data_IF_907196689436
#
_entry.id   IF_907196689436
#
_cell.length_a   1.000
_cell.length_b   1.000
_cell.length_c   1.000
_cell.angle_alpha   90.00
_cell.angle_beta   90.00
_cell.angle_gamma   90.00
#
_symmetry.space_group_name_H-M   'P 1'
#
loop_
_entity.id
_entity.type
_entity.pdbx_description
1 polymer ?
#
# COMPACT_ATOMS: atom_id res chain seq x y z
N UNK A 1 -2.20 -4.24 -24.13
CA UNK A 1 -1.50 -3.47 -24.56
C UNK A 1 -0.11 -3.11 -23.17
N UNK A 2 0.83 -3.38 -23.33
CA UNK A 2 2.20 -2.96 -22.32
C UNK A 2 1.90 -3.57 -21.21
N UNK A 3 1.16 -4.53 -20.98
CA UNK A 3 0.97 -5.73 -19.09
C UNK A 3 1.75 -5.60 -18.38
N UNK A 4 2.25 -5.62 -18.71
CA UNK A 4 3.95 -5.81 -17.73
C UNK A 4 4.67 -4.61 -17.54
N UNK A 5 4.05 -3.62 -17.89
CA UNK A 5 4.75 -2.01 -17.22
C UNK A 5 4.29 -1.84 -15.68
N UNK A 6 3.34 -2.29 -15.12
CA UNK A 6 2.75 -2.14 -13.76
C UNK A 6 3.99 -2.50 -12.66
N UNK A 7 4.63 -4.22 -13.45
CA UNK A 7 5.55 -4.37 -12.22
C UNK A 7 6.78 -3.91 -11.94
N UNK A 8 7.50 -3.26 -13.37
CA UNK A 8 8.87 -2.45 -12.75
C UNK A 8 8.33 -1.22 -12.04
N UNK A 9 6.98 -0.79 -11.97
CA UNK A 9 6.37 0.41 -10.80
C UNK A 9 6.83 0.22 -9.22
N UNK A 10 6.78 -1.58 -8.90
CA UNK A 10 6.66 -1.61 -7.60
C UNK A 10 8.39 -2.43 -7.77
N UNK A 11 8.99 -3.26 -8.34
CA UNK A 11 10.05 -3.66 -8.18
C UNK A 11 11.29 -3.06 -8.38
N UNK A 12 11.28 -1.94 -9.53
CA UNK A 12 12.49 -1.60 -9.65
C UNK A 12 12.66 -0.44 -8.28
N UNK A 13 11.97 0.25 -7.57
CA UNK A 13 12.68 1.15 -6.43
C UNK A 13 12.76 0.25 -5.29
N UNK A 14 12.28 -0.88 -4.99
CA UNK A 14 12.38 -1.84 -4.03
C UNK A 14 13.57 -2.47 -4.53
N UNK A 15 14.00 -3.20 -5.54
CA UNK A 15 15.18 -3.75 -6.21
C UNK A 15 16.48 -2.59 -6.26
N UNK A 16 16.15 -1.45 -6.37
CA UNK A 16 17.33 -0.27 -6.24
C UNK A 16 17.48 -0.03 -4.96
N UNK A 17 16.73 0.32 -4.29
CA UNK A 17 16.96 0.56 -2.80
C UNK A 17 17.51 -0.69 -2.08
N UNK A 18 17.40 -2.05 -2.11
CA UNK A 18 17.75 -2.94 -1.47
C UNK A 18 18.77 -2.84 -1.99
N UNK A 19 19.81 -2.80 -2.94
CA UNK A 19 20.98 -2.77 -3.40
C UNK A 19 21.56 -1.62 -3.38
N UNK A 20 21.09 -0.81 -3.08
CA UNK A 20 22.09 0.84 -2.42
C UNK A 20 21.77 0.52 -0.84
N UNK A 21 21.16 -0.08 -0.29
CA UNK A 21 21.23 -0.08 1.00
C UNK A 21 22.64 -1.62 1.30
N UNK A 22 22.44 -2.78 0.21
CA UNK A 22 22.92 -3.61 0.79
C UNK A 22 24.88 -2.90 0.48
N UNK A 23 25.06 -2.41 -0.25
CA UNK A 23 26.22 -1.31 -1.11
C UNK A 23 26.96 -0.86 -0.16
N UNK A 24 25.71 0.35 0.58
CA UNK A 24 26.17 1.08 1.93
C UNK A 24 26.64 0.02 2.83
N UNK A 25 25.60 -1.03 3.65
CA UNK A 25 25.81 -1.78 4.79
C UNK A 25 27.36 -2.67 4.44
N UNK A 26 27.62 -3.20 3.15
CA UNK A 26 29.03 -3.13 3.28
C UNK A 26 30.05 -2.60 3.14
N UNK A 27 29.86 -1.23 3.46
CA UNK A 27 31.21 -0.37 2.88
C UNK A 27 31.62 0.23 4.46
N UNK A 28 32.83 0.20 4.40
CA UNK A 28 33.80 0.91 5.59
C UNK A 28 33.30 2.23 5.82
N UNK A 29 33.40 2.42 7.24
CA UNK A 29 32.09 3.89 7.72
C UNK A 29 33.40 5.00 7.18
N UNK A 30 34.35 5.47 6.54
CA UNK A 30 35.44 6.09 5.95
C UNK A 30 34.68 6.26 3.94
N UNK A 31 34.57 5.07 3.72
CA UNK A 31 33.97 4.92 2.39
C UNK A 31 32.44 5.51 2.11
N UNK A 32 31.60 5.39 3.16
CA UNK A 32 30.10 5.49 3.47
C UNK A 32 29.86 7.07 3.29
N UNK A 33 30.42 7.82 4.12
CA UNK A 33 30.88 9.09 3.84
C UNK A 33 30.34 10.02 2.55
N UNK A 34 31.95 8.99 1.54
CA UNK A 34 31.72 9.80 0.81
C UNK A 34 30.66 9.13 -0.19
N UNK A 35 30.03 7.92 0.10
CA UNK A 35 29.07 7.39 -1.12
C UNK A 35 27.53 8.34 -0.47
N UNK A 36 27.50 9.66 0.37
CA UNK A 36 26.40 10.12 0.52
C UNK A 36 25.94 10.42 -0.48
N UNK A 37 27.05 11.61 -1.49
CA UNK A 37 26.63 12.34 -2.44
C UNK A 37 25.82 11.20 -3.45
N UNK A 38 26.77 10.73 -4.12
CA UNK A 38 26.00 9.84 -5.65
C UNK A 38 25.13 8.97 -4.80
N UNK A 39 24.95 7.88 -3.83
CA UNK A 39 23.75 7.41 -3.12
C UNK A 39 22.16 8.14 -3.39
N UNK A 40 22.55 9.90 -3.10
CA UNK A 40 21.17 10.40 -2.69
C UNK A 40 21.24 11.11 -4.46
N UNK A 41 22.08 11.62 -5.49
CA UNK A 41 21.88 11.74 -6.84
C UNK A 41 21.24 10.45 -7.44
N UNK A 42 21.96 9.13 -7.27
CA UNK A 42 21.01 7.80 -7.49
C UNK A 42 19.69 7.87 -7.44
N UNK A 43 19.38 7.78 -5.87
CA UNK A 43 17.73 8.08 -5.43
C UNK A 43 16.98 9.04 -6.21
N UNK A 44 17.95 10.09 -6.20
CA UNK A 44 16.70 10.97 -7.40
C UNK A 44 16.42 10.95 -8.95
N UNK A 45 17.90 10.76 -9.40
CA UNK A 45 17.50 9.90 -10.47
C UNK A 45 16.43 9.19 -10.90
N UNK A 46 15.85 7.66 -9.89
CA UNK A 46 15.40 6.94 -10.14
C UNK A 46 14.19 7.62 -9.69
N UNK A 47 13.85 8.00 -8.89
CA UNK A 47 12.26 8.74 -8.36
C UNK A 47 12.19 9.64 -9.42
N UNK A 48 12.87 10.61 -10.16
CA UNK A 48 12.76 10.90 -11.52
C UNK A 48 12.00 10.11 -12.48
N UNK A 49 13.02 9.13 -13.23
CA UNK A 49 12.65 8.04 -13.80
C UNK A 49 10.86 7.33 -13.69
N UNK A 50 10.91 6.97 -12.51
CA UNK A 50 9.40 6.71 -11.94
C UNK A 50 8.40 7.77 -11.93
N UNK A 51 8.43 9.33 -11.82
CA UNK A 51 7.79 10.29 -12.08
C UNK A 51 7.61 10.60 -13.32
N UNK A 52 8.32 10.31 -14.18
CA UNK A 52 8.16 10.48 -15.89
C UNK A 52 7.83 9.62 -16.28
N UNK A 53 7.70 8.20 -15.66
CA UNK A 53 6.88 7.15 -16.45
C UNK A 53 5.57 6.79 -15.85
N UNK A 54 5.15 7.20 -14.55
CA UNK A 54 4.02 7.53 -13.70
C UNK A 54 2.94 8.40 -14.79
N UNK A 55 3.60 9.64 -14.61
CA UNK A 55 2.95 10.98 -15.57
C UNK A 55 2.53 10.32 -17.20
N UNK A 56 3.61 9.56 -17.66
CA UNK A 56 3.10 9.42 -19.14
C UNK A 56 2.15 7.97 -19.12
N UNK A 57 2.02 7.11 -18.20
CA UNK A 57 1.05 6.43 -18.30
C UNK A 57 -0.68 7.12 -17.72
N UNK A 58 -0.36 8.27 -16.97
CA UNK A 58 -1.20 8.99 -16.08
C UNK A 58 -1.78 9.51 -16.96
N UNK A 59 -1.17 10.46 -18.07
CA UNK A 59 -1.78 11.29 -18.92
C UNK A 59 -2.65 10.31 -20.32
N UNK A 60 -2.19 8.80 -20.32
CA UNK A 60 -2.75 8.20 -21.56
C UNK A 60 -4.11 7.97 -20.85
N UNK A 61 -4.05 7.17 -19.82
CA UNK A 61 -4.97 6.97 -19.06
C UNK A 61 -6.61 7.95 -19.36
N UNK A 62 -6.26 9.03 -18.57
CA UNK A 62 -7.20 9.75 -18.63
C UNK A 62 -7.74 10.59 -19.72
N UNK A 63 -6.51 10.51 -20.30
CA UNK A 63 -6.56 11.17 -22.14
C UNK A 63 -7.89 10.84 -22.98
N UNK A 64 -7.60 9.19 -22.52
CA UNK A 64 -8.47 8.08 -23.57
C UNK A 64 -9.71 7.98 -22.55
N UNK A 65 -10.02 8.10 -21.26
CA UNK A 65 -11.02 7.88 -20.19
C UNK A 65 -12.13 9.00 -20.27
N UNK A 66 -13.14 9.23 -21.28
CA UNK A 66 -14.35 10.43 -20.52
C UNK A 66 -14.54 10.16 -19.10
N UNK A 67 -14.64 11.51 -18.61
CA UNK A 67 -14.64 11.89 -17.39
C UNK A 67 -15.88 11.06 -16.73
N UNK A 68 -17.10 11.09 -17.57
CA UNK A 68 -18.43 10.55 -17.73
C UNK A 68 -18.79 8.69 -17.51
N UNK A 69 -17.57 8.58 -18.04
CA UNK A 69 -17.61 7.01 -18.41
C UNK A 69 -16.24 6.53 -17.43
N UNK A 70 -15.83 7.21 -16.25
CA UNK A 70 -14.56 6.51 -15.17
C UNK A 70 -15.30 5.43 -14.18
N UNK A 71 -15.22 4.19 -14.41
CA UNK A 71 -15.30 3.07 -13.39
C UNK A 71 -14.53 2.25 -12.56
N UNK A 72 -14.55 2.27 -11.79
CA UNK A 72 -13.55 2.53 -10.09
C UNK A 72 -12.92 0.72 -10.69
N UNK A 73 -13.24 0.07 -11.08
CA UNK A 73 -13.15 -1.55 -11.46
C UNK A 73 -13.23 -1.58 -12.99
N UNK A 74 -11.99 -0.31 -13.88
CA UNK A 74 -11.97 -0.68 -14.97
C UNK A 74 -10.35 -1.05 -14.83
N UNK A 75 -9.69 -2.26 -14.54
CA UNK A 75 -8.35 -2.12 -14.64
C UNK A 75 -7.61 -2.04 -15.61
N UNK A 76 -6.67 -1.39 -16.24
CA UNK A 76 -5.58 -1.01 -16.78
C UNK A 76 -4.34 -1.77 -16.62
N UNK A 77 -3.38 -1.78 -17.31
CA UNK A 77 -1.71 -2.60 -17.07
C UNK A 77 -2.17 -3.52 -16.38
N UNK A 78 -3.19 -4.46 -16.49
CA UNK A 78 -3.26 -5.91 -15.32
C UNK A 78 -1.83 -7.05 -16.06
N UNK A 79 -1.29 -7.32 -14.74
CA UNK A 79 -0.22 -8.09 -15.25
C UNK A 79 -0.46 -9.04 -14.11
N UNK A 80 -0.95 -10.27 -14.21
CA UNK A 80 -1.19 -11.90 -13.09
C UNK A 80 -0.01 -12.41 -13.54
N UNK A 81 1.03 -13.13 -12.83
CA UNK A 81 1.80 -14.37 -12.27
C UNK A 81 1.74 -15.05 -11.37
N UNK A 82 1.53 -16.15 -11.42
CA UNK A 82 1.59 -17.18 -10.36
C UNK A 82 2.43 -17.22 -9.51
N UNK A 83 2.43 -17.11 -8.54
CA UNK A 83 3.48 -17.33 -7.07
C UNK A 83 3.03 -18.18 -6.30
N UNK A 84 1.94 -19.10 -5.83
CA UNK A 84 1.79 -19.76 -4.92
C UNK A 84 0.85 -20.78 -5.50
N UNK A 85 0.92 -21.49 -6.39
CA UNK A 85 -0.49 -22.23 -7.07
C UNK A 85 -1.24 -22.92 -6.60
N UNK A 86 -0.62 -24.01 -5.52
CA UNK A 86 -1.45 -24.45 -4.09
C UNK A 86 -2.46 -23.76 -3.40
N UNK A 87 -2.08 -22.81 -3.25
CA UNK A 87 -2.83 -21.92 -1.90
C UNK A 87 -3.83 -20.43 -2.91
N UNK A 88 -3.87 -20.39 -4.38
CA UNK A 88 -4.22 -19.88 -5.19
C UNK A 88 -4.10 -18.19 -5.02
N UNK A 89 -2.42 -18.04 -4.36
CA UNK A 89 -2.08 -17.05 -4.32
C UNK A 89 -1.02 -16.25 -6.02
N UNK A 90 -1.46 -15.27 -6.37
CA UNK A 90 -0.82 -14.74 -7.74
C UNK A 90 -0.33 -13.23 -7.10
N UNK A 91 1.30 -12.85 -8.23
CA UNK A 91 1.19 -11.94 -7.94
C UNK A 91 0.81 -10.72 -9.05
N UNK A 92 -0.77 -10.67 -8.48
CA UNK A 92 -1.64 -10.00 -9.75
C UNK A 92 -1.56 -8.15 -9.28
N UNK A 93 -1.30 -7.61 -10.15
CA UNK A 93 -0.62 -5.83 -10.29
C UNK A 93 -1.72 -5.35 -11.33
N UNK A 94 -2.35 -4.08 -11.14
CA UNK A 94 -3.06 -3.28 -11.83
C UNK A 94 -3.48 -1.98 -11.40
N UNK A 95 -3.74 -0.53 -12.35
CA UNK A 95 -4.35 0.25 -12.02
C UNK A 95 -5.63 0.85 -12.74
N UNK A 96 -6.57 1.42 -11.93
CA UNK A 96 -7.85 1.82 -11.98
C UNK A 96 -7.60 2.99 -11.53
N UNK A 97 -8.71 3.80 -11.87
CA UNK A 97 -9.50 5.32 -11.59
C UNK A 97 -9.17 5.80 -10.25
N UNK A 98 -9.29 5.13 -8.96
CA UNK A 98 -8.73 4.89 -7.83
C UNK A 98 -7.25 4.77 -7.21
N UNK A 99 -6.23 3.74 -7.91
CA UNK A 99 -4.78 3.58 -7.61
C UNK A 99 -4.27 4.68 -8.45
N UNK A 100 -4.74 5.18 -9.25
CA UNK A 100 -3.52 6.21 -10.87
C UNK A 100 -3.74 7.23 -9.84
N UNK A 101 -4.28 8.07 -9.11
CA UNK A 101 -3.88 9.34 -8.80
C UNK A 101 -2.85 9.14 -7.24
N UNK A 102 -3.20 7.80 -6.32
CA UNK A 102 -2.66 7.40 -5.73
C UNK A 102 -0.53 7.17 -5.60
N UNK A 103 -1.06 6.89 -6.96
CA UNK A 103 0.88 6.12 -7.54
C UNK A 103 1.21 7.14 -7.80
N UNK A 104 0.65 8.04 -8.70
CA UNK A 104 1.38 9.21 -9.41
C UNK A 104 1.61 10.27 -8.30
N UNK A 105 0.69 9.96 -7.36
CA UNK A 105 0.93 11.44 -5.54
C UNK A 105 2.53 10.75 -5.29
N UNK A 106 2.68 9.77 -4.95
CA UNK A 106 4.15 8.54 -4.96
C UNK A 106 5.16 8.81 -5.50
N UNK A 107 4.56 9.04 -6.14
CA UNK A 107 6.03 9.25 -7.32
C UNK A 107 6.53 10.45 -7.55
N UNK A 108 5.07 11.47 -7.24
CA UNK A 108 5.47 12.73 -7.53
C UNK A 108 6.21 13.65 -6.02
N UNK A 109 5.90 13.36 -4.89
CA UNK A 109 6.27 13.56 -3.68
C UNK A 109 7.58 12.42 -3.62
N UNK A 110 8.42 11.86 -3.85
CA UNK A 110 9.24 10.76 -3.79
C UNK A 110 10.63 11.67 -3.89
N UNK A 111 10.28 12.30 -5.42
CA UNK A 111 11.57 13.43 -6.05
C UNK A 111 11.45 14.52 -5.19
N UNK A 112 10.69 15.23 -4.57
CA UNK A 112 10.13 16.33 -3.90
C UNK A 112 10.61 15.89 -1.85
N UNK A 113 10.46 14.75 -1.46
CA UNK A 113 11.07 14.49 -0.92
C UNK A 113 12.57 14.82 -0.36
N UNK A 114 13.22 13.93 -1.51
CA UNK A 114 14.89 14.11 -1.64
C UNK A 114 15.28 15.32 -1.80
N UNK A 115 14.56 16.62 -2.52
CA UNK A 115 14.94 17.67 -2.51
C UNK A 115 14.88 18.57 -1.48
N UNK A 116 13.88 18.49 -0.96
CA UNK A 116 13.48 19.14 0.62
C UNK A 116 14.68 18.38 1.33
N UNK A 117 15.11 17.28 1.46
CA UNK A 117 16.28 17.01 2.73
C UNK A 117 17.83 17.01 1.63
N UNK A 118 17.55 17.51 1.12
CA UNK A 118 18.76 17.81 -0.03
C UNK A 118 20.37 18.21 0.68
N UNK A 119 19.95 19.28 1.56
CA UNK A 119 20.94 20.49 2.61
C UNK A 119 21.33 19.12 3.87
N UNK A 120 20.39 18.34 4.18
CA UNK A 120 20.16 17.92 5.73
C UNK A 120 21.57 16.67 5.63
N UNK A 121 22.15 16.21 6.68
CA UNK A 121 23.17 16.01 6.95
C UNK A 121 22.70 14.33 7.68
N UNK A 122 22.08 13.62 6.50
CA UNK A 122 21.55 12.29 6.80
C UNK A 122 22.79 11.23 5.98
N UNK A 123 23.06 10.12 6.55
CA UNK A 123 23.54 9.43 6.11
C UNK A 123 23.00 8.33 5.08
N UNK A 124 23.96 7.62 4.36
CA UNK A 124 24.14 7.40 2.74
C UNK A 124 23.17 5.94 3.06
N UNK A 125 22.20 5.72 4.01
CA UNK A 125 21.24 4.83 4.17
C UNK A 125 19.69 5.32 4.11
N UNK A 126 20.22 7.03 4.27
CA UNK A 126 18.53 7.73 4.42
C UNK A 126 17.78 7.29 3.33
N UNK A 127 18.10 7.69 2.36
CA UNK A 127 17.60 8.26 0.57
C UNK A 127 17.46 6.69 -0.24
N UNK A 128 18.10 5.83 0.48
CA UNK A 128 17.38 4.38 -0.24
C UNK A 128 16.69 3.77 0.75
N UNK A 129 16.38 4.41 2.26
CA UNK A 129 14.89 4.02 2.76
C UNK A 129 13.36 4.44 2.32
N UNK A 130 13.83 6.06 1.90
CA UNK A 130 12.70 6.90 1.44
C UNK A 130 12.54 6.24 -0.24
N UNK A 131 12.91 5.99 -0.68
CA UNK A 131 13.00 4.74 -1.36
C UNK A 131 12.52 3.79 -1.85
N UNK A 132 13.05 3.06 -1.10
CA UNK A 132 12.30 1.45 -0.77
C UNK A 132 10.66 1.64 -0.03
N UNK A 133 10.57 3.03 0.65
CA UNK A 133 8.93 3.13 1.18
C UNK A 133 7.97 3.67 -0.13
N UNK A 134 8.54 4.43 -0.91
CA UNK A 134 7.85 5.05 -2.15
C UNK A 134 7.55 3.43 -2.71
N UNK A 135 8.29 2.45 -2.48
CA UNK A 135 8.27 1.35 -3.74
C UNK A 135 7.50 0.39 -3.08
N UNK A 136 7.05 0.55 -1.30
CA UNK A 136 6.47 -0.49 -1.12
C UNK A 136 4.85 0.50 -0.75
N UNK A 137 4.88 1.85 -0.95
CA UNK A 137 3.63 2.25 -0.89
C UNK A 137 3.07 2.37 -2.86
N UNK A 138 3.42 2.27 -3.42
CA UNK A 138 3.25 1.93 -5.10
C UNK A 138 2.79 0.19 -4.98
N UNK A 139 3.69 -0.49 -4.13
CA UNK A 139 2.79 -1.76 -4.20
C UNK A 139 1.67 -1.58 -3.61
N UNK A 140 1.49 -1.31 -2.26
CA UNK A 140 0.02 -1.16 -1.65
C UNK A 140 -1.25 -0.85 -2.73
N UNK A 141 -0.81 0.38 -3.57
CA UNK A 141 -1.78 0.90 -4.62
C UNK A 141 -2.29 -0.09 -5.55
N UNK A 142 -1.14 -0.98 -6.55
CA UNK A 142 -1.59 -1.53 -7.64
C UNK A 142 -1.69 -2.98 -7.46
N UNK A 143 -1.61 -3.15 -6.02
CA UNK A 143 -1.80 -4.67 -5.83
C UNK A 143 -3.58 -5.31 -5.83
N UNK A 144 -3.63 -6.14 -6.82
CA UNK A 144 -4.81 -6.42 -6.56
C UNK A 144 -5.15 -8.12 -6.85
N UNK A 145 -4.52 -8.44 -5.50
CA UNK A 145 -4.20 -9.86 -4.62
C UNK A 145 -3.95 -9.44 -3.19
N UNK A 146 -5.01 -9.78 -2.56
CA UNK A 146 -5.34 -9.25 -0.75
C UNK A 146 -4.29 -10.03 0.05
N UNK A 147 -3.38 -11.14 -0.71
CA UNK A 147 -1.84 -11.37 0.02
C UNK A 147 -0.89 -10.46 -0.58
N UNK A 148 -0.86 -10.29 -1.50
CA UNK A 148 0.01 -9.08 -2.07
C UNK A 148 -0.39 -7.80 -1.09
N UNK A 149 -1.37 -7.32 -1.04
CA UNK A 149 -1.64 -6.31 -0.59
C UNK A 149 -1.13 -6.17 0.61
N UNK A 150 -1.45 -6.82 1.85
CA UNK A 150 -1.19 -7.33 3.02
C UNK A 150 0.75 -6.75 3.23
N UNK A 151 1.09 -7.76 2.09
CA UNK A 151 2.57 -8.05 1.88
C UNK A 151 3.44 -6.69 2.22
N UNK A 152 3.06 -5.24 1.44
CA UNK A 152 3.20 -4.19 0.99
C UNK A 152 2.93 -3.42 1.55
N UNK A 153 1.60 -3.57 2.67
CA UNK A 153 0.91 -2.97 3.54
C UNK A 153 2.06 -3.02 4.88
N UNK A 154 2.49 -4.14 5.11
CA UNK A 154 3.66 -4.48 6.25
C UNK A 154 4.71 -3.86 6.13
N UNK A 155 5.31 -4.17 4.82
CA UNK A 155 6.51 -3.76 4.03
C UNK A 155 6.69 -2.32 4.42
N UNK A 156 5.67 -1.60 4.39
CA UNK A 156 5.64 0.11 4.79
C UNK A 156 6.19 0.46 6.23
N UNK A 157 5.87 -0.51 7.19
CA UNK A 157 6.40 -0.34 7.92
C UNK A 157 7.78 0.24 8.53
N UNK A 158 8.45 -1.12 7.86
CA UNK A 158 9.75 -1.28 8.32
C UNK A 158 11.01 -0.05 7.72
N UNK A 159 10.53 0.77 6.71
CA UNK A 159 11.37 1.74 6.64
C UNK A 159 11.11 3.17 7.53
N UNK A 160 9.67 3.27 7.62
CA UNK A 160 9.07 4.37 8.14
C UNK A 160 10.03 4.17 9.77
N UNK A 161 9.81 2.93 10.19
CA UNK A 161 10.49 2.80 11.72
C UNK A 161 11.97 2.63 11.64
N UNK A 162 12.65 2.46 10.99
CA UNK A 162 14.00 3.13 10.56
C UNK A 162 14.05 4.67 10.60
N UNK A 163 13.64 5.01 9.54
CA UNK A 163 13.79 6.77 9.42
C UNK A 163 13.17 7.59 10.50
N UNK A 164 12.29 7.07 11.49
CA UNK A 164 11.97 7.75 12.94
C UNK A 164 13.50 7.00 13.68
N UNK A 165 13.67 6.10 14.21
CA UNK A 165 14.60 5.60 14.90
C UNK A 165 15.92 6.46 14.96
N UNK A 166 16.08 6.59 13.44
CA UNK A 166 17.69 6.75 12.77
C UNK A 166 17.78 8.43 13.00
N UNK A 167 17.02 9.31 12.68
CA UNK A 167 16.82 10.26 12.23
C UNK A 167 16.09 11.41 12.75
N UNK A 168 14.83 10.46 13.82
CA UNK A 168 13.91 11.40 14.48
C UNK A 168 14.98 12.51 15.69
N UNK A 169 13.96 13.13 16.04
CA UNK A 169 14.06 13.61 17.01
C UNK A 169 14.16 13.18 18.28
N UNK A 170 14.41 13.84 20.06
CA UNK A 170 14.70 13.70 21.01
C UNK A 170 14.28 12.63 21.60
N UNK A 171 12.70 12.22 21.02
CA UNK A 171 11.89 10.80 21.53
C UNK A 171 11.81 9.93 20.73
N UNK A 172 12.26 9.79 19.69
CA UNK A 172 12.56 8.99 18.32
C UNK A 172 12.15 7.40 18.55
N UNK A 173 13.06 6.96 19.83
CA UNK A 173 12.83 5.52 20.33
C UNK A 173 11.52 5.51 20.43
N UNK A 174 11.17 6.01 21.52
CA UNK A 174 9.25 5.86 21.77
C UNK A 174 8.18 5.88 20.81
N UNK A 175 8.65 6.62 20.07
CA UNK A 175 7.38 7.56 18.69
C UNK A 175 7.90 6.32 17.94
N UNK A 176 9.09 5.63 17.66
CA UNK A 176 9.17 4.71 16.68
C UNK A 176 8.70 3.22 17.10
N UNK A 177 8.73 3.03 18.40
CA UNK A 177 8.04 1.74 19.01
C UNK A 177 6.69 1.78 19.08
N UNK A 178 6.35 3.17 19.41
CA UNK A 178 4.78 3.24 19.31
C UNK A 178 4.17 3.56 17.91
N UNK A 179 4.86 3.82 17.22
CA UNK A 179 4.16 3.73 15.71
C UNK A 179 3.98 2.35 15.25
N UNK A 180 5.32 1.59 15.35
CA UNK A 180 5.32 0.26 15.02
C UNK A 180 4.32 -0.50 15.68
N UNK A 181 4.08 -0.75 17.00
CA UNK A 181 3.44 -1.61 17.92
C UNK A 181 1.82 -1.35 17.86
N UNK A 182 1.74 0.05 17.44
CA UNK A 182 0.30 0.80 17.45
C UNK A 182 -0.18 -0.37 15.73
N UNK A 183 0.49 0.38 15.15
CA UNK A 183 -0.33 0.21 13.58
C UNK A 183 0.02 -1.18 13.35
N UNK A 184 1.29 -2.17 13.29
CA UNK A 184 1.29 -3.48 13.47
C UNK A 184 0.12 -4.47 14.18
N UNK A 185 -0.26 -3.92 15.19
CA UNK A 185 -1.33 -4.64 16.24
C UNK A 185 -2.68 -4.42 15.09
N UNK A 186 -3.04 -3.57 15.23
CA UNK A 186 -4.26 -3.02 14.50
C UNK A 186 -4.34 -4.00 12.59
N UNK A 187 -3.24 -4.27 11.84
CA UNK A 187 -2.92 -4.97 11.01
C UNK A 187 -2.92 -6.27 10.91
N UNK A 188 -2.45 -7.12 11.91
CA UNK A 188 -2.59 -8.21 12.61
C UNK A 188 -4.04 -8.85 12.54
N UNK A 189 -4.85 -7.52 13.47
CA UNK A 189 -6.80 -8.24 12.99
C UNK A 189 -7.07 -7.91 11.83
N UNK A 190 -6.46 -7.04 11.64
CA UNK A 190 -6.81 -7.12 9.40
C UNK A 190 -6.36 -8.53 8.84
N UNK A 191 -5.34 -8.94 8.85
CA UNK A 191 -4.56 -9.99 8.26
C UNK A 191 -5.52 -11.26 8.78
N UNK A 192 -6.11 -11.21 10.14
CA UNK A 192 -7.21 -12.67 10.38
C UNK A 192 -8.37 -12.27 9.88
N UNK A 193 -9.20 -10.74 9.56
CA UNK A 193 -10.10 -10.83 8.64
C UNK A 193 -9.57 -10.80 6.99
N UNK A 194 -8.67 -10.96 6.76
CA UNK A 194 -8.10 -11.16 5.59
C UNK A 194 -8.28 -13.11 5.10
N UNK A 195 -7.68 -13.40 6.00
CA UNK A 195 -7.55 -14.84 5.85
C UNK A 195 -8.96 -15.45 5.96
N UNK A 196 -9.85 -14.93 7.26
CA UNK A 196 -10.89 -15.43 7.39
C UNK A 196 -11.96 -15.62 6.11
N UNK A 197 -11.86 -13.93 5.53
CA UNK A 197 -12.54 -14.22 4.04
C UNK A 197 -11.99 -14.98 3.17
N UNK A 198 -10.41 -15.37 3.14
CA UNK A 198 -10.43 -16.38 2.11
C UNK A 198 -11.35 -17.93 3.04
N UNK A 199 -11.04 -18.27 3.93
CA UNK A 199 -11.68 -19.59 4.17
C UNK A 199 -13.20 -19.67 4.10
N UNK A 200 -14.00 -18.68 4.05
CA UNK A 200 -15.49 -18.64 4.25
C UNK A 200 -15.93 -18.22 2.96
N UNK A 201 -14.74 -18.01 1.34
CA UNK A 201 -15.34 -18.47 0.35
C UNK A 201 -15.89 -19.95 0.03
N UNK A 202 -17.11 -19.60 -0.69
CA UNK A 202 -17.42 -21.41 -0.97
C UNK A 202 -17.01 -21.57 -1.91
N UNK A 203 -16.12 -22.78 -2.31
CA UNK A 203 -15.43 -23.49 -3.59
C UNK A 203 -16.05 -23.03 -4.82
N UNK A 204 -17.44 -23.13 -5.10
CA UNK A 204 -17.84 -22.91 -6.09
C UNK A 204 -18.61 -21.75 -6.88
N UNK A 205 -18.25 -20.66 -5.92
CA UNK A 205 -18.92 -19.28 -6.29
C UNK A 205 -17.83 -18.81 -7.32
N UNK A 206 -16.04 -18.82 -7.04
CA UNK A 206 -15.52 -18.38 -7.55
C UNK A 206 -14.38 -19.45 -8.54
N UNK A 207 -15.43 -19.62 -9.29
CA UNK A 207 -14.48 -21.25 -10.22
C UNK A 207 -13.59 -20.29 -11.49
N UNK A 208 -12.66 -19.15 -10.97
CA UNK A 208 -11.06 -19.32 -11.78
C UNK A 208 -10.83 -20.81 -11.82
N UNK A 209 -11.08 -21.02 -13.20
CA UNK A 209 -10.16 -22.55 -13.58
C UNK A 209 -8.56 -21.97 -13.17
N UNK A 210 -8.32 -22.92 -12.29
CA UNK A 210 -6.75 -23.13 -11.93
C UNK A 210 -6.49 -23.36 -10.36
N UNK A 211 -7.28 -22.84 -9.70
CA UNK A 211 -6.99 -23.02 -8.28
C UNK A 211 -7.71 -24.18 -7.72
N UNK A 212 -6.83 -24.82 -6.69
CA UNK A 212 -6.83 -26.88 -6.31
C UNK A 212 -8.10 -26.08 -5.32
N UNK A 213 -7.95 -25.06 -4.71
CA UNK A 213 -9.32 -24.43 -3.49
C UNK A 213 -11.01 -24.16 -4.22
N UNK A 214 -10.50 -23.81 -5.22
CA UNK A 214 -11.98 -23.02 -6.07
C UNK A 214 -11.80 -21.74 -5.09
N UNK A 215 -11.32 -21.42 -3.71
CA UNK A 215 -10.74 -20.01 -3.96
C UNK A 215 -9.58 -19.23 -4.29
N UNK A 216 -10.07 -17.84 -3.74
CA UNK A 216 -9.22 -16.62 -4.92
C UNK A 216 -8.88 -15.99 -3.81
N UNK A 217 -7.54 -15.15 -3.66
CA UNK A 217 -7.08 -14.10 -2.96
C UNK A 217 -7.57 -13.13 -4.41
N UNK A 218 -7.98 -12.37 -5.50
CA UNK A 218 -8.00 -11.96 -6.29
C UNK A 218 -9.24 -10.84 -6.03
N UNK A 219 -8.98 -9.75 -5.98
CA UNK A 219 -9.42 -8.25 -5.30
C UNK A 219 -10.82 -8.26 -6.25
N UNK A 220 -10.33 -7.89 -8.05
CA UNK A 220 -11.18 -7.89 -8.79
C UNK A 220 -12.78 -9.43 -8.35
N UNK A 221 -12.25 -10.62 -8.45
CA UNK A 221 -12.97 -11.40 -8.45
C UNK A 221 -13.81 -11.53 -7.31
N UNK A 222 -13.06 -11.09 -5.78
CA UNK A 222 -14.20 -10.94 -4.80
C UNK A 222 -15.18 -9.83 -4.83
N UNK A 223 -15.03 -8.46 -5.34
CA UNK A 223 -15.88 -7.72 -5.16
C UNK A 223 -16.96 -8.00 -6.55
N UNK A 224 -16.44 -9.05 -7.48
CA UNK A 224 -17.49 -9.59 -8.50
C UNK A 224 -18.63 -10.32 -8.10
N UNK A 225 -18.08 -11.14 -7.29
CA UNK A 225 -18.97 -12.39 -6.12
C UNK A 225 -19.66 -11.38 -4.91
N UNK A 226 -19.37 -10.61 -4.39
CA UNK A 226 -19.75 -9.56 -3.58
C UNK A 226 -21.19 -9.04 -4.27
N UNK A 227 -20.82 -8.43 -5.23
CA UNK A 227 -21.61 -7.52 -6.38
C UNK A 227 -22.72 -8.56 -6.63
N UNK A 228 -22.58 -9.81 -7.34
CA UNK A 228 -23.46 -10.76 -7.51
C UNK A 228 -24.51 -11.59 -6.73
N UNK A 229 -23.26 -11.97 -5.67
CA UNK A 229 -24.01 -12.58 -4.35
C UNK A 229 -25.04 -11.66 -3.43
N UNK A 230 -25.12 -10.52 -3.52
CA UNK A 230 -26.03 -9.74 -2.67
C UNK A 230 -27.56 -9.30 -3.65
N UNK A 231 -27.66 -9.64 -4.47
CA UNK A 231 -28.51 -9.91 -5.43
C UNK A 231 -30.18 -10.63 -4.52
N UNK A 232 -30.78 -9.69 -4.14
CA UNK A 232 -32.07 -10.71 -3.63
C UNK A 232 -31.26 -10.87 -2.00
N UNK A 233 -32.44 -12.14 -1.57
CA UNK A 233 -31.84 -12.68 0.20
C UNK A 233 -30.69 -12.97 0.03
N UNK A 234 -29.62 -13.79 -0.96
CA UNK A 234 -28.60 -14.65 -0.48
C UNK A 234 -27.54 -13.19 -0.79
N UNK A 235 -26.93 -12.95 0.58
CA UNK A 235 -26.03 -12.13 1.04
C UNK A 235 -24.58 -12.99 1.00
N UNK A 236 -23.62 -12.29 0.54
CA UNK A 236 -22.36 -12.58 0.29
C UNK A 236 -21.68 -13.20 1.81
N UNK A 237 -21.04 -13.98 2.15
CA UNK A 237 -20.78 -14.38 3.39
C UNK A 237 -22.07 -14.53 5.02
N UNK A 238 -23.26 -13.99 4.60
CA UNK A 238 -24.22 -13.77 5.13
C UNK A 238 -24.15 -12.19 6.10
N UNK A 239 -24.90 -11.77 6.70
CA UNK A 239 -24.84 -10.29 7.53
C UNK A 239 -24.30 -10.67 8.63
N UNK A 240 -24.15 -11.48 9.71
CA UNK A 240 -23.44 -11.68 10.75
C UNK A 240 -22.07 -11.09 10.19
N UNK A 241 -21.25 -12.37 9.48
CA UNK A 241 -19.82 -12.61 8.76
C UNK A 241 -19.54 -11.52 8.27
N UNK A 242 -20.06 -10.56 7.44
CA UNK A 242 -20.19 -9.14 7.01
C UNK A 242 -19.71 -8.00 7.99
N UNK A 243 -20.18 -7.82 8.95
CA UNK A 243 -20.50 -6.82 9.83
C UNK A 243 -19.22 -7.35 10.88
N UNK A 244 -18.84 -8.55 10.64
CA UNK A 244 -17.75 -9.35 11.91
C UNK A 244 -16.11 -8.98 11.13
N UNK A 245 -16.28 -9.27 9.56
CA UNK A 245 -15.12 -9.06 8.56
C UNK A 245 -14.88 -7.51 8.32
N UNK A 246 -15.95 -6.66 8.21
CA UNK A 246 -16.31 -5.38 8.08
C UNK A 246 -15.12 -4.56 8.85
N UNK A 247 -15.64 -5.10 10.80
CA UNK A 247 -14.86 -4.53 11.76
C UNK A 247 -13.60 -4.47 11.58
N UNK A 248 -13.14 -5.85 11.25
CA UNK A 248 -11.69 -6.49 11.48
C UNK A 248 -10.91 -5.57 10.67
N UNK A 249 -11.38 -5.69 9.67
CA UNK A 249 -10.90 -4.79 8.13
C UNK A 249 -10.52 -3.16 8.60
N UNK A 250 -11.91 -3.00 9.15
CA UNK A 250 -12.14 -1.44 9.44
C UNK A 250 -10.54 -0.75 10.33
N UNK A 251 -10.60 -1.45 11.48
CA UNK A 251 -9.92 -1.63 12.34
C UNK A 251 -8.41 -1.20 11.99
N UNK A 252 -7.96 -1.98 11.18
CA UNK A 252 -6.90 -1.82 10.49
C UNK A 252 -6.60 -0.54 9.70
N UNK A 253 -7.75 -0.11 8.67
CA UNK A 253 -7.45 0.72 7.76
C UNK A 253 -7.51 2.00 9.24
N UNK A 254 -8.80 1.83 10.24
CA UNK A 254 -8.95 3.47 10.66
C UNK A 254 -7.56 3.76 11.43
N UNK A 255 -6.73 2.55 12.20
CA UNK A 255 -5.78 2.87 12.74
C UNK A 255 -4.93 3.94 11.50
N UNK A 256 -4.86 2.89 10.21
CA UNK A 256 -3.95 3.78 9.68
C UNK A 256 -4.20 5.12 9.25
N UNK A 257 -5.28 5.67 8.73
CA UNK A 257 -6.01 7.07 8.53
C UNK A 257 -5.96 7.70 10.02
N UNK A 258 -5.48 7.47 11.11
CA UNK A 258 -5.46 7.85 12.40
C UNK A 258 -7.09 8.85 12.70
N UNK A 259 -8.09 7.88 12.69
CA UNK A 259 -9.25 8.26 13.00
C UNK A 259 -9.30 8.70 14.67
N UNK A 260 -9.96 9.38 15.11
CA UNK A 260 -10.19 9.29 16.39
C UNK A 260 -10.99 7.81 17.15
N UNK A 261 -11.13 6.72 17.82
CA UNK A 261 -9.63 7.05 18.87
C UNK A 261 -8.04 6.62 18.82
N UNK A 262 -8.32 6.41 17.52
CA UNK A 262 -7.25 5.36 17.12
C UNK A 262 -5.96 6.21 16.63
N UNK A 263 -5.98 7.58 16.53
CA UNK A 263 -5.16 8.61 16.06
C UNK A 263 -3.61 8.62 16.95
N UNK A 264 -3.81 7.95 18.24
CA UNK A 264 -2.30 8.77 19.51
C UNK A 264 -1.03 8.44 19.00
N UNK A 265 -0.83 7.45 17.96
CA UNK A 265 0.31 7.51 17.55
C UNK A 265 0.96 8.41 16.96
N UNK A 266 0.04 9.33 15.51
CA UNK A 266 0.17 9.91 15.28
C UNK A 266 1.02 11.09 15.07
N UNK A 267 0.78 12.11 16.13
CA UNK A 267 1.29 12.89 16.67
C UNK A 267 2.62 12.90 17.07
N UNK A 268 3.00 11.67 18.22
CA UNK A 268 4.14 10.88 18.70
C UNK A 268 4.98 10.69 17.45
N UNK A 269 4.97 10.16 16.18
CA UNK A 269 5.47 9.51 15.04
C UNK A 269 5.80 10.73 14.17
N UNK A 270 4.44 11.67 13.81
CA UNK A 270 4.83 12.97 13.19
C UNK A 270 5.99 14.28 13.54
N UNK A 271 5.66 14.37 15.01
CA UNK A 271 7.03 15.34 15.34
C UNK A 271 8.20 14.60 15.86
N UNK A 272 8.10 13.58 15.85
CA UNK A 272 9.51 12.88 16.18
C UNK A 272 10.15 12.72 14.20
N UNK A 273 9.44 12.27 13.37
CA UNK A 273 10.06 11.50 12.30
C UNK A 273 11.20 12.77 11.33
N UNK A 274 11.80 12.45 10.75
CA UNK A 274 12.62 13.62 10.06
C UNK A 274 11.68 14.09 8.97
N UNK A 275 12.30 15.21 8.59
CA UNK A 275 11.39 15.83 7.33
C UNK A 275 10.86 15.54 6.39
N UNK A 276 11.53 14.36 5.32
CA UNK A 276 11.56 13.18 4.43
C UNK A 276 10.40 12.41 5.00
N UNK A 277 10.84 11.96 5.68
CA UNK A 277 9.65 10.87 6.63
C UNK A 277 8.46 11.52 6.92
N UNK A 278 8.16 12.52 7.27
CA UNK A 278 6.98 13.04 7.85
C UNK A 278 6.20 13.41 6.52
N UNK A 279 7.03 13.60 5.24
CA UNK A 279 6.23 14.54 4.15
C UNK A 279 5.28 13.01 3.57
N UNK A 280 6.18 11.90 3.60
CA UNK A 280 6.05 10.77 3.24
C UNK A 280 5.03 10.22 3.75
N UNK A 281 4.76 10.30 5.09
CA UNK A 281 3.83 9.74 6.13
C UNK A 281 2.47 10.87 5.97
N UNK A 282 2.44 12.21 5.52
CA UNK A 282 1.50 12.71 6.14
C UNK A 282 0.71 13.05 4.60
N UNK A 283 1.91 13.03 3.31
CA UNK A 283 1.40 12.90 1.98
C UNK A 283 0.83 11.51 1.55
N UNK A 284 1.01 10.52 1.95
CA UNK A 284 0.80 9.17 1.09
C UNK A 284 0.15 8.08 1.93
N UNK A 285 0.99 8.13 3.33
CA UNK A 285 0.69 6.81 3.77
C UNK A 285 -0.32 6.59 5.12
N UNK A 286 -1.06 7.96 5.18
CA UNK A 286 -2.02 8.49 6.16
C UNK A 286 -3.28 8.00 4.75
N UNK A 287 -3.35 8.38 3.82
CA UNK A 287 -4.21 8.06 2.64
C UNK A 287 -3.93 6.47 2.02
N UNK A 288 -3.47 5.85 2.51
CA UNK A 288 -3.00 4.29 2.18
C UNK A 288 -4.18 3.58 3.31
N UNK A 289 -4.59 4.32 4.29
CA UNK A 289 -5.93 4.36 4.95
C UNK A 289 -7.04 4.46 4.36
N UNK A 290 -7.36 5.30 3.45
CA UNK A 290 -8.63 5.35 3.37
C UNK A 290 -8.86 5.05 1.97
N UNK A 291 -7.77 4.50 1.21
CA UNK A 291 -7.50 3.93 -0.45
C UNK A 291 -8.04 2.32 0.04
N UNK A 292 -8.03 1.67 1.03
CA UNK A 292 -7.91 0.32 1.62
C UNK A 292 -9.25 0.40 2.36
N UNK A 293 -9.84 1.01 2.59
CA UNK A 293 -11.17 1.27 3.45
C UNK A 293 -12.23 1.28 1.92
N UNK A 294 -11.95 1.99 1.08
CA UNK A 294 -12.70 2.28 -0.43
C UNK A 294 -12.31 0.71 -1.04
N UNK A 295 -11.25 0.50 -1.01
CA UNK A 295 -11.18 -0.67 -2.35
C UNK A 295 -11.54 -2.07 -1.61
N UNK A 296 -11.34 -2.48 0.05
CA UNK A 296 -11.47 -3.60 0.93
C UNK A 296 -13.53 -3.36 1.23
N UNK A 297 -13.12 -3.22 2.34
CA UNK A 297 -14.49 -3.39 3.55
C UNK A 297 -15.30 -2.90 2.85
N UNK A 298 -15.16 -1.45 2.18
CA UNK A 298 -16.65 -0.98 1.33
C UNK A 298 -16.97 -1.19 0.12
N UNK A 299 -16.47 -1.94 -0.52
CA UNK A 299 -16.99 -2.82 -2.07
C UNK A 299 -17.02 -3.99 -1.36
N UNK A 300 -16.55 -5.10 -0.63
CA UNK A 300 -17.14 -6.45 -0.27
C UNK A 300 -18.04 -6.48 0.84
N UNK A 301 -18.64 -5.19 1.62
CA UNK A 301 -19.49 -5.89 2.81
C UNK A 301 -20.84 -4.66 2.91
N UNK A 302 -21.67 -4.55 1.42
CA UNK A 302 -22.47 -3.34 1.43
C UNK A 302 -23.49 -3.74 2.59
N UNK A 303 -23.74 -4.92 2.95
CA UNK A 303 -24.29 -4.99 4.00
C UNK A 303 -24.14 -4.25 5.54
N UNK A 304 -22.69 -4.75 5.79
CA UNK A 304 -22.14 -3.96 6.78
C UNK A 304 -22.26 -2.45 6.86
N UNK A 305 -21.88 -2.29 5.53
CA UNK A 305 -22.02 -0.69 5.05
C UNK A 305 -23.39 0.16 5.25
N UNK A 306 -24.13 -0.78 4.86
CA UNK A 306 -25.83 -0.07 5.46
C UNK A 306 -26.21 0.17 7.23
N UNK A 307 -25.62 -1.23 7.54
CA UNK A 307 -25.88 -0.99 9.17
C UNK A 307 -24.60 -0.17 9.84
N UNK A 308 -23.38 0.34 9.38
CA UNK A 308 -22.41 0.80 10.45
C UNK A 308 -22.85 2.79 9.37
N UNK A 309 -23.44 2.42 8.54
CA UNK A 309 -23.47 4.11 7.89
C UNK A 309 -23.48 4.89 8.82
N UNK A 310 -24.15 5.45 9.55
CA UNK A 310 -23.96 6.30 11.45
C UNK A 310 -23.20 6.22 11.63
N UNK A 311 -21.96 5.58 12.23
CA UNK A 311 -20.75 5.66 12.35
C UNK A 311 -20.14 5.74 11.35
N UNK A 312 -19.77 5.50 10.38
CA UNK A 312 -18.78 6.28 9.21
C UNK A 312 -19.58 7.58 8.59
N UNK A 313 -20.13 8.37 9.21
CA UNK A 313 -21.01 9.56 8.83
C UNK A 313 -20.70 10.61 10.16
N UNK A 314 -19.97 9.84 11.23
CA UNK A 314 -19.68 10.68 12.34
C UNK A 314 -17.77 11.02 12.62
#
# INVERSE_FOLDING_TARGET
MNDWISIPLVAFPLISSMILLGFVSNASPRVREGLVKPIRMACLVFSLLLLVLTTGMFFQYFGNVSWMDIQFNDYEYMATYSWIDSLGINWTVGLDALSFPMVWLTTFLLPVTIIATWNEKYGATYFPLLLMMGGALIGVFVSLDLFMFYVFWELTLIPMFFLILKWGGTDRKYAAQKFFIYTFTASVIMLLGLITLFFLQEPNTLASAGTMTGRSFSIPELIDSARTANVGDNWFLGKTMQNILFVMLMIGFLVKLPVVPFHTWLPDAHVQAPTGGSMLLAGVMLKMGAYGMFRLPLSLFPHALYHFQLALMI
#
